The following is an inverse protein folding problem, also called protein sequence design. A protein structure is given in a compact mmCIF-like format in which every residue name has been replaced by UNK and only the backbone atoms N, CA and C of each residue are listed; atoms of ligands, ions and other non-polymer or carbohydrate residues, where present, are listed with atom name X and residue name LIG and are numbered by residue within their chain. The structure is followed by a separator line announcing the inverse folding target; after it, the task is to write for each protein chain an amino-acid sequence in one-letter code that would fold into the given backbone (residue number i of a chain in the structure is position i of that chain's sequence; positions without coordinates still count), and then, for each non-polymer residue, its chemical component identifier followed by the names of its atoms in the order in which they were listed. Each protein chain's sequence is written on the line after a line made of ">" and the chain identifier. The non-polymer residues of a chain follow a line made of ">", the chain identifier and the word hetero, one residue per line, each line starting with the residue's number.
data_IF_610087806949
#
_entry.id   IF_610087806949
#
_cell.length_a   1.000
_cell.length_b   1.000
_cell.length_c   1.000
_cell.angle_alpha   90.00
_cell.angle_beta   90.00
_cell.angle_gamma   90.00
#
_symmetry.space_group_name_H-M   'P 1'
#
loop_
_entity.id
_entity.type
_entity.pdbx_description
1 polymer ?
#
# COMPACT_ATOMS: atom_id res chain seq x y z
N UNK A 1 -42.07 29.18 -3.24
CA UNK A 1 -41.45 27.88 -3.44
C UNK A 1 -40.35 27.23 -3.96
N UNK A 2 -40.17 28.15 -5.42
CA UNK A 2 -38.98 28.06 -6.49
C UNK A 2 -37.49 28.28 -5.96
N UNK A 3 -37.59 28.79 -4.61
CA UNK A 3 -36.24 29.46 -4.50
C UNK A 3 -35.45 28.81 -3.52
N UNK A 4 -36.68 27.57 -2.34
CA UNK A 4 -36.00 26.58 -1.62
C UNK A 4 -35.17 25.01 -2.52
N UNK A 5 -35.89 25.14 -3.58
CA UNK A 5 -35.44 24.21 -4.95
C UNK A 5 -34.28 24.75 -5.34
N UNK A 6 -33.73 25.64 -5.80
CA UNK A 6 -32.50 26.24 -5.68
C UNK A 6 -31.37 26.28 -5.42
N UNK A 7 -31.33 26.44 -4.24
CA UNK A 7 -30.41 26.59 -3.06
C UNK A 7 -30.06 25.11 -2.50
N UNK A 8 -31.08 23.91 -2.99
CA UNK A 8 -30.79 23.02 -2.74
C UNK A 8 -29.44 22.54 -3.84
N UNK A 9 -30.10 22.58 -4.80
CA UNK A 9 -29.52 21.76 -6.16
C UNK A 9 -28.21 22.17 -5.85
N UNK A 10 -27.91 23.56 -5.59
CA UNK A 10 -26.46 24.35 -5.11
C UNK A 10 -25.87 23.53 -4.32
N UNK A 11 -26.66 23.50 -3.21
CA UNK A 11 -25.69 23.29 -2.24
C UNK A 11 -25.44 21.54 -2.17
N UNK A 12 -25.90 20.93 -2.78
CA UNK A 12 -25.75 19.16 -3.61
C UNK A 12 -24.81 19.12 -4.86
N UNK A 13 -24.62 19.89 -5.20
CA UNK A 13 -23.90 20.24 -6.69
C UNK A 13 -22.50 20.63 -6.30
N UNK A 14 -22.30 21.40 -5.10
CA UNK A 14 -21.24 22.06 -4.22
C UNK A 14 -20.64 20.74 -2.95
N UNK A 15 -21.45 20.02 -2.42
CA UNK A 15 -21.55 18.87 -1.80
C UNK A 15 -20.43 17.57 -2.74
N UNK A 16 -21.12 17.44 -3.76
CA UNK A 16 -20.45 16.77 -4.67
C UNK A 16 -19.64 16.68 -4.82
N UNK A 17 -18.97 18.12 -5.31
CA UNK A 17 -17.67 18.45 -5.73
C UNK A 17 -16.85 18.61 -4.87
N UNK A 18 -17.17 18.84 -3.43
CA UNK A 18 -16.35 18.94 -2.22
C UNK A 18 -15.74 17.27 -1.62
N UNK A 19 -16.64 16.30 -2.33
CA UNK A 19 -16.37 15.05 -1.73
C UNK A 19 -15.63 14.33 -3.06
N UNK A 20 -15.83 14.61 -4.48
CA UNK A 20 -15.10 14.09 -5.34
C UNK A 20 -13.34 15.32 -5.27
N UNK A 21 -13.34 16.38 -5.03
CA UNK A 21 -12.27 16.89 -5.08
C UNK A 21 -11.15 16.27 -3.47
N UNK A 22 -11.67 16.11 -2.80
CA UNK A 22 -11.31 15.41 -1.57
C UNK A 22 -11.08 14.10 -2.25
N UNK A 23 -11.45 12.98 -2.46
CA UNK A 23 -11.51 11.83 -3.20
C UNK A 23 -10.18 11.89 -4.60
N UNK A 24 -10.65 12.92 -4.88
CA UNK A 24 -8.83 12.97 -5.71
C UNK A 24 -7.66 13.36 -5.15
N UNK A 25 -7.92 14.38 -4.44
CA UNK A 25 -6.69 14.62 -3.37
C UNK A 25 -6.29 13.31 -2.25
N UNK A 26 -7.19 12.52 -2.41
CA UNK A 26 -6.60 11.47 -1.31
C UNK A 26 -5.78 10.20 -1.83
N UNK A 27 -6.56 10.63 -2.93
CA UNK A 27 -6.17 9.38 -4.00
C UNK A 27 -4.52 9.97 -4.61
N UNK A 28 -4.45 10.87 -4.40
CA UNK A 28 -3.16 11.29 -4.96
C UNK A 28 -1.51 11.47 -4.25
N UNK A 29 -2.36 11.21 -2.76
CA UNK A 29 -1.55 10.99 -1.73
C UNK A 29 -1.27 9.08 -1.48
N UNK A 30 -2.43 8.50 -1.71
CA UNK A 30 -2.33 7.12 -1.50
C UNK A 30 -1.40 6.39 -2.39
N UNK A 31 -1.63 6.87 -3.97
CA UNK A 31 -0.90 6.63 -4.93
C UNK A 31 0.40 6.29 -4.72
N UNK A 32 0.78 7.53 -4.73
CA UNK A 32 2.67 6.94 -4.04
C UNK A 32 3.09 6.13 -3.05
N UNK A 33 2.65 6.45 -1.84
CA UNK A 33 2.68 5.23 -1.19
C UNK A 33 2.20 4.02 -1.70
N UNK A 34 1.58 3.48 -2.19
CA UNK A 34 1.05 1.77 -3.00
C UNK A 34 1.65 1.80 -3.77
N UNK A 35 2.91 2.23 -4.88
CA UNK A 35 3.74 2.57 -5.48
C UNK A 35 4.95 2.42 -4.89
N UNK A 36 5.51 3.16 -4.15
CA UNK A 36 6.68 2.94 -3.48
C UNK A 36 6.37 1.55 -2.81
N UNK A 37 5.07 1.45 -1.63
CA UNK A 37 5.89 -0.48 -1.45
C UNK A 37 5.85 -1.16 -2.68
N UNK A 38 4.78 -1.04 -3.09
CA UNK A 38 5.62 -2.68 -4.49
C UNK A 38 6.80 -2.19 -4.93
N UNK A 39 7.18 -1.45 -5.88
CA UNK A 39 8.40 -1.09 -6.21
C UNK A 39 9.72 -1.73 -5.22
N UNK A 40 9.49 -1.15 -3.73
CA UNK A 40 10.20 -1.96 -3.34
C UNK A 40 10.32 -3.32 -2.97
N UNK A 41 8.53 -3.96 -2.76
CA UNK A 41 8.56 -5.68 -3.08
C UNK A 41 9.08 -5.89 -3.94
N UNK A 42 9.14 -5.81 -4.90
CA UNK A 42 10.22 -6.13 -6.49
C UNK A 42 11.16 -5.96 -6.07
N UNK A 43 12.00 -5.41 -5.44
CA UNK A 43 13.62 -5.32 -5.30
C UNK A 43 13.84 -6.25 -4.51
N UNK A 44 13.03 -5.97 -3.34
CA UNK A 44 13.44 -6.60 -2.02
C UNK A 44 13.26 -8.38 -2.37
N UNK A 45 12.49 -9.06 -2.97
CA UNK A 45 12.33 -10.25 -3.18
C UNK A 45 13.40 -11.11 -3.68
N UNK A 46 14.31 -10.54 -4.09
CA UNK A 46 15.35 -11.24 -4.75
C UNK A 46 17.00 -11.70 -3.69
N UNK A 47 16.28 -10.92 -1.95
CA UNK A 47 16.92 -11.32 -0.97
C UNK A 47 16.39 -11.99 0.06
N UNK A 48 15.15 -12.76 -0.21
CA UNK A 48 13.91 -13.37 0.43
C UNK A 48 14.12 -15.02 0.10
N UNK A 49 14.50 -15.44 1.48
CA UNK A 49 14.12 -17.19 1.22
C UNK A 49 12.78 -17.87 0.58
N UNK A 50 13.38 -19.09 -0.06
CA UNK A 50 11.69 -19.33 0.02
C UNK A 50 10.97 -19.61 1.30
N UNK A 51 11.67 -19.43 2.52
CA UNK A 51 10.54 -19.89 3.82
C UNK A 51 9.78 -18.00 3.98
N UNK A 52 10.59 -17.20 3.87
CA UNK A 52 9.78 -15.95 3.53
C UNK A 52 8.70 -15.96 2.78
N UNK A 53 8.89 -16.73 1.51
CA UNK A 53 7.74 -16.52 0.75
C UNK A 53 6.42 -17.31 1.06
N UNK A 54 6.73 -18.56 1.17
CA UNK A 54 5.67 -19.22 1.84
C UNK A 54 4.80 -18.54 3.28
N UNK A 55 6.02 -17.67 4.16
CA UNK A 55 5.40 -16.87 5.21
C UNK A 55 4.51 -15.84 4.78
N UNK A 56 5.06 -14.98 3.34
CA UNK A 56 3.93 -13.72 3.10
C UNK A 56 2.99 -14.64 2.28
N UNK A 57 2.85 -15.57 1.84
CA UNK A 57 1.78 -16.11 1.20
C UNK A 57 0.36 -16.27 2.32
N UNK A 58 1.02 -16.63 3.45
CA UNK A 58 -0.02 -17.40 4.50
C UNK A 58 -0.46 -16.03 5.03
N UNK A 59 0.22 -15.19 5.17
CA UNK A 59 -0.43 -13.27 5.77
C UNK A 59 -0.31 -12.72 4.98
N UNK A 60 -0.69 -12.84 3.52
CA UNK A 60 -0.92 -12.06 2.17
C UNK A 60 -2.86 -12.52 2.75
N UNK A 61 -3.54 -13.65 3.26
CA UNK A 61 -4.90 -13.90 3.48
C UNK A 61 -4.98 -13.31 4.83
N UNK A 62 -3.75 -12.57 5.33
CA UNK A 62 -4.81 -11.96 7.15
C UNK A 62 -4.20 -10.35 6.34
N UNK A 63 -3.50 -9.73 5.21
CA UNK A 63 -2.96 -8.43 4.66
C UNK A 63 -4.69 -7.36 4.48
N UNK A 64 -5.75 -8.10 4.64
CA UNK A 64 -7.38 -7.15 4.02
C UNK A 64 -7.58 -6.77 5.56
N UNK A 65 -6.75 -7.55 6.45
CA UNK A 65 -7.53 -7.14 8.20
C UNK A 65 -6.02 -6.52 9.18
N UNK A 66 -5.26 -5.88 8.36
CA UNK A 66 -3.92 -5.29 8.93
C UNK A 66 -4.24 -4.35 9.67
N UNK A 67 -4.47 -4.49 11.07
CA UNK A 67 -4.70 -3.72 12.19
C UNK A 67 -3.19 -3.24 12.65
N UNK A 68 -3.58 -2.27 13.72
CA UNK A 68 -1.86 -1.79 14.40
C UNK A 68 -1.11 -2.70 14.84
N UNK A 69 -1.21 -3.75 15.05
CA UNK A 69 -0.46 -5.24 15.70
C UNK A 69 0.15 -6.04 14.82
N UNK A 70 -0.65 -5.82 13.67
CA UNK A 70 -0.32 -6.87 12.16
C UNK A 70 0.65 -6.01 11.49
N UNK A 71 0.56 -5.01 11.29
CA UNK A 71 1.46 -3.48 10.75
C UNK A 71 2.79 -3.73 11.91
N UNK A 72 2.67 -3.79 13.14
CA UNK A 72 3.98 -3.61 14.03
C UNK A 72 4.62 -4.84 13.61
N UNK A 73 4.22 -6.49 13.67
CA UNK A 73 4.93 -7.38 12.90
C UNK A 73 5.58 -7.16 11.75
N UNK A 74 4.42 -6.57 10.58
CA UNK A 74 5.49 -6.76 9.08
C UNK A 74 6.41 -5.29 9.24
N UNK A 75 6.10 -4.26 9.79
CA UNK A 75 7.02 -3.53 9.80
C UNK A 75 8.40 -3.39 10.87
N UNK A 76 8.26 -4.19 11.86
CA UNK A 76 9.86 -5.07 12.07
C UNK A 76 10.21 -6.09 11.47
N UNK A 77 9.75 -6.59 9.97
CA UNK A 77 9.89 -7.57 9.70
C UNK A 77 10.46 -6.96 8.62
N UNK A 78 10.05 -6.04 8.05
CA UNK A 78 10.95 -5.28 7.12
C UNK A 78 12.06 -4.38 7.69
N UNK A 79 12.04 -3.96 8.54
CA UNK A 79 12.81 -3.22 9.60
C UNK A 79 14.45 -3.97 9.57
N UNK A 80 14.25 -5.49 9.72
CA UNK A 80 15.20 -6.38 10.11
C UNK A 80 15.37 -7.14 8.87
N UNK A 81 14.95 -6.77 7.45
CA UNK A 81 15.71 -6.83 6.31
C UNK A 81 16.29 -5.64 5.49
N UNK A 82 16.28 -4.77 6.97
CA UNK A 82 16.92 -3.34 6.21
C UNK A 82 15.92 -2.20 5.00
N UNK A 83 15.01 -2.88 4.44
CA UNK A 83 13.66 -2.39 3.65
C UNK A 83 13.44 -1.16 3.97
N UNK A 84 13.31 -0.85 5.53
CA UNK A 84 12.52 0.47 6.26
C UNK A 84 12.98 1.66 6.04
N UNK A 85 15.20 1.63 5.52
CA UNK A 85 15.27 2.80 5.13
C UNK A 85 15.76 3.16 3.62
N UNK A 86 15.32 2.25 2.97
CA UNK A 86 15.33 1.92 1.41
C UNK A 86 14.19 2.82 1.23
N UNK A 87 12.97 2.32 1.89
CA UNK A 87 12.24 3.26 1.32
C UNK A 87 11.60 4.39 1.71
N UNK A 88 12.31 5.15 2.77
CA UNK A 88 12.55 6.34 3.42
C UNK A 88 13.58 7.24 2.39
N UNK A 89 14.59 6.58 1.60
CA UNK A 89 15.37 6.92 0.83
C UNK A 89 14.95 7.52 -0.64
N UNK A 90 13.43 6.65 -1.56
CA UNK A 90 13.36 6.50 -2.10
C UNK A 90 12.51 7.85 -2.44
N UNK A 91 11.78 8.21 -1.68
CA UNK A 91 10.70 9.58 -1.69
C UNK A 91 10.45 10.12 -0.53
N UNK A 92 11.55 10.90 -0.37
CA UNK A 92 11.00 12.28 0.58
C UNK A 92 9.12 12.34 1.65
N UNK A 93 8.77 12.22 0.56
CA UNK A 93 6.84 13.21 0.84
C UNK A 93 6.62 11.55 1.42
N UNK A 94 6.49 10.29 0.49
CA UNK A 94 6.52 9.13 0.74
C UNK A 94 6.87 9.13 2.64
N UNK A 95 7.93 9.02 2.74
CA UNK A 95 8.88 8.70 4.26
C UNK A 95 8.46 9.95 5.06
N UNK A 96 7.37 11.26 4.77
CA UNK A 96 7.06 11.76 5.49
C UNK A 96 5.70 11.47 6.53
N UNK A 97 4.69 11.03 5.00
CA UNK A 97 3.76 10.05 5.02
C UNK A 97 3.63 8.87 6.21
N UNK A 98 4.95 8.11 5.62
CA UNK A 98 4.86 7.03 6.47
C UNK A 98 5.61 7.28 7.95
N UNK A 99 6.43 8.15 8.39
CA UNK A 99 6.61 8.80 9.31
C UNK A 99 5.16 9.48 10.09
N UNK A 100 4.01 9.82 9.71
CA UNK A 100 2.96 10.75 10.57
C UNK A 100 1.56 9.52 10.55
N UNK A 101 1.55 8.24 9.64
CA UNK A 101 0.27 8.03 9.48
C UNK A 101 -0.09 6.37 9.55
N UNK A 102 -0.47 5.65 10.15
CA UNK A 102 -0.78 4.36 10.70
C UNK A 102 -1.09 3.46 9.31
N UNK A 103 -2.19 3.94 8.65
CA UNK A 103 -2.84 3.67 7.34
C UNK A 103 -1.70 3.60 6.56
N UNK A 104 -0.82 4.83 6.26
CA UNK A 104 0.14 5.08 5.25
C UNK A 104 0.88 3.95 5.29
N UNK A 105 1.48 3.22 6.34
CA UNK A 105 2.21 2.45 6.63
C UNK A 105 1.44 0.67 6.47
N UNK A 106 0.52 0.52 6.81
CA UNK A 106 -0.54 -0.20 6.04
C UNK A 106 -0.38 -0.55 4.83
N UNK A 107 -0.94 0.96 4.24
CA UNK A 107 -1.15 0.84 2.78
C UNK A 107 0.21 0.00 1.77
N UNK A 108 1.54 0.73 2.39
CA UNK A 108 2.70 0.42 1.97
C UNK A 108 3.23 -1.13 2.49
N UNK A 109 2.91 -1.93 3.61
CA UNK A 109 3.37 -3.07 3.91
C UNK A 109 2.08 -3.63 3.04
N UNK A 110 0.97 -3.55 3.07
CA UNK A 110 0.10 -4.46 1.61
C UNK A 110 1.04 -4.37 0.28
N UNK A 111 1.02 -3.11 0.22
CA UNK A 111 1.51 -3.33 -1.32
C UNK A 111 3.37 -3.65 -1.84
N UNK A 112 3.87 -3.65 -0.71
CA UNK A 112 5.08 -4.21 -0.22
C UNK A 112 4.82 -5.64 -0.60
N UNK A 113 4.16 -6.22 0.52
CA UNK A 113 3.87 -7.76 0.17
C UNK A 113 3.25 -8.35 -0.94
N UNK A 114 2.50 -7.51 -1.98
CA UNK A 114 2.04 -7.73 -3.23
C UNK A 114 2.99 -7.71 -4.11
N UNK A 115 4.11 -6.61 -4.16
CA UNK A 115 5.45 -6.65 -4.65
C UNK A 115 6.10 -7.81 -5.11
N UNK A 116 6.43 -8.22 -3.76
CA UNK A 116 6.93 -9.62 -3.31
C UNK A 116 6.42 -10.97 -3.51
N UNK A 117 4.96 -10.87 -3.99
CA UNK A 117 4.26 -11.93 -4.03
C UNK A 117 4.18 -12.25 -5.54
N UNK A 118 4.01 -10.53 -6.02
CA UNK A 118 4.29 -11.07 -7.69
C UNK A 118 5.58 -11.71 -8.23
N UNK A 119 6.63 -11.15 -7.68
CA UNK A 119 7.81 -12.16 -8.38
C UNK A 119 8.16 -13.35 -7.72
N UNK A 120 7.11 -13.76 -6.60
CA UNK A 120 7.11 -15.47 -6.39
C UNK A 120 6.40 -16.61 -7.33
N UNK A 121 5.04 -15.44 -7.58
CA UNK A 121 3.92 -16.21 -9.02
C UNK A 121 5.04 -16.74 -10.35
N UNK A 122 6.28 -15.46 -10.44
CA UNK A 122 6.36 -15.60 -11.75
C UNK A 122 7.57 -16.78 -11.76
N UNK A 123 8.27 -16.84 -10.46
CA UNK A 123 9.27 -18.23 -10.04
C UNK A 123 8.53 -18.84 -10.26
N UNK A 124 7.18 -19.27 -9.46
CA UNK A 124 6.60 -20.44 -9.89
C UNK A 124 6.09 -21.12 -11.28
N UNK A 125 5.41 -19.94 -11.93
CA UNK A 125 5.35 -20.03 -13.35
C UNK A 125 6.35 -20.88 -14.26
N UNK A 126 7.29 -20.11 -13.89
CA UNK A 126 8.91 -20.83 -14.78
C UNK A 126 9.08 -21.97 -14.44
N UNK A 127 9.25 -22.26 -13.45
CA UNK A 127 9.45 -23.99 -12.25
C UNK A 127 8.25 -24.48 -12.87
N UNK A 128 6.75 -24.39 -13.02
CA UNK A 128 5.83 -25.39 -14.09
C UNK A 128 5.78 -25.41 -15.21
N UNK A 129 6.92 -24.54 -15.96
CA UNK A 129 7.16 -24.20 -17.10
C UNK A 129 7.91 -25.43 -17.88
N UNK A 130 9.36 -25.65 -16.58
CA UNK A 130 10.61 -26.21 -17.18
C UNK A 130 10.53 -27.77 -16.38
N UNK A 131 9.20 -27.93 -16.05
CA UNK A 131 8.73 -29.14 -15.42
C UNK A 131 7.94 -30.36 -16.54
#
# INVERSE_FOLDING_TARGET
>A
MATQQQDRTQQIATGDYLVTTLQVAKQSLINPIRQAGYELGLRTASYLSHQDFQHLERVQALATAFDEDVLKYLWSYLETKGCSKEACAYDPDCAQLLAVRGESRILFCQSWMDGVLHVWNLIKAQMEIDA
#
